data_IF_491261587223
#
_entry.id   IF_491261587223
#
_cell.length_a   1.000
_cell.length_b   1.000
_cell.length_c   1.000
_cell.angle_alpha   90.00
_cell.angle_beta   90.00
_cell.angle_gamma   90.00
#
_symmetry.space_group_name_H-M   'P 1'
#
loop_
_entity.id
_entity.type
_entity.pdbx_description
1 polymer ?
#
# COMPACT_ATOMS: atom_id res chain seq x y z
N UNK A 1 5.74 4.32 -4.11
CA UNK A 1 5.33 5.68 -3.30
C UNK A 1 4.50 4.93 -1.86
N UNK A 2 5.32 4.42 -0.99
CA UNK A 2 4.95 3.58 0.20
C UNK A 2 4.36 3.94 0.90
N UNK A 3 3.51 2.97 1.91
CA UNK A 3 2.23 2.58 2.62
C UNK A 3 2.30 3.30 3.82
N UNK A 4 3.12 4.84 4.02
CA UNK A 4 3.47 5.22 5.09
C UNK A 4 2.93 7.03 5.48
N UNK A 5 1.52 6.76 5.30
CA UNK A 5 0.83 8.19 6.33
C UNK A 5 -0.41 7.95 6.50
N UNK A 6 -0.94 7.14 5.65
CA UNK A 6 -2.44 7.18 5.65
C UNK A 6 -2.98 6.41 6.67
N UNK A 7 -2.34 5.67 7.52
CA UNK A 7 -2.73 5.16 8.89
C UNK A 7 -3.58 5.83 9.65
N UNK A 8 -3.06 7.21 9.93
CA UNK A 8 -3.50 8.29 10.65
C UNK A 8 -4.15 9.41 10.29
N UNK A 9 -4.72 9.50 8.92
CA UNK A 9 -4.64 10.71 8.11
C UNK A 9 -6.26 11.43 9.26
N UNK A 10 -5.88 12.37 9.94
CA UNK A 10 -6.44 13.03 10.78
C UNK A 10 -7.60 13.63 10.21
N UNK A 11 -8.77 13.75 10.37
CA UNK A 11 -9.75 14.09 10.01
C UNK A 11 -9.95 16.15 9.25
N UNK A 12 -8.60 16.77 9.60
CA UNK A 12 -7.88 17.65 9.34
C UNK A 12 -6.94 17.19 8.12
N UNK A 13 -6.57 16.67 8.46
CA UNK A 13 -5.67 16.29 7.35
C UNK A 13 -6.32 15.94 5.92
N UNK A 14 -7.50 15.23 6.15
CA UNK A 14 -8.18 14.66 5.00
C UNK A 14 -9.07 16.33 4.68
N UNK A 15 -9.55 16.29 5.26
CA UNK A 15 -9.99 17.88 5.38
C UNK A 15 -9.00 18.71 4.29
N UNK A 16 -8.04 19.08 4.83
CA UNK A 16 -7.20 20.20 4.18
C UNK A 16 -6.99 19.45 2.53
N UNK A 17 -6.64 18.27 2.23
CA UNK A 17 -6.22 17.29 1.21
C UNK A 17 -7.50 17.60 0.09
N UNK A 18 -8.31 17.51 0.69
CA UNK A 18 -9.54 17.36 -0.24
C UNK A 18 -9.97 19.03 -0.31
N UNK A 19 -9.80 20.07 0.25
CA UNK A 19 -9.58 21.18 -0.50
C UNK A 19 -8.60 21.56 -1.07
N UNK A 20 -7.34 21.34 -0.74
CA UNK A 20 -6.14 21.58 -1.69
C UNK A 20 -6.84 21.27 -3.19
N UNK A 21 -6.79 19.77 -3.25
CA UNK A 21 -7.15 19.17 -4.79
C UNK A 21 -8.63 20.34 -5.42
N UNK A 22 -9.76 20.37 -4.64
CA UNK A 22 -10.98 21.20 -5.30
C UNK A 22 -10.15 22.63 -5.11
N UNK A 23 -9.62 23.23 -4.94
CA UNK A 23 -9.18 24.49 -4.94
C UNK A 23 -8.14 24.46 -6.06
N UNK A 24 -7.33 23.34 -6.16
CA UNK A 24 -6.17 23.46 -7.70
C UNK A 24 -7.04 23.17 -8.86
N UNK A 25 -8.37 22.05 -8.71
CA UNK A 25 -9.05 21.71 -10.44
C UNK A 25 -9.83 23.08 -10.52
N UNK A 26 -10.41 24.46 -9.76
CA UNK A 26 -10.64 25.90 -9.81
C UNK A 26 -9.71 26.61 -10.45
N UNK A 27 -8.50 25.92 -10.83
CA UNK A 27 -7.24 27.02 -11.22
C UNK A 27 -6.85 27.75 -10.03
N UNK A 28 -7.47 28.21 -8.99
CA UNK A 28 -7.01 28.92 -7.84
C UNK A 28 -5.67 29.00 -6.73
N UNK A 29 -4.93 30.00 -6.73
CA UNK A 29 -4.02 29.74 -5.42
C UNK A 29 -4.66 30.04 -4.22
N UNK A 30 -3.60 29.38 -3.39
CA UNK A 30 -3.88 29.63 -1.74
C UNK A 30 -4.41 31.41 -1.34
N UNK A 31 -4.01 32.09 -1.96
CA UNK A 31 -4.22 33.65 -1.63
C UNK A 31 -5.56 34.35 -2.36
N UNK A 32 -5.91 33.16 -3.05
CA UNK A 32 -7.39 33.75 -3.90
C UNK A 32 -8.52 33.07 -3.07
N UNK A 33 -8.20 31.70 -2.49
CA UNK A 33 -9.37 31.17 -1.52
C UNK A 33 -8.91 31.88 -0.65
N UNK A 34 -7.96 32.44 0.12
CA UNK A 34 -7.50 33.35 1.75
C UNK A 34 -8.85 34.38 1.25
N UNK A 35 -8.56 34.90 0.16
CA UNK A 35 -9.64 36.09 0.00
C UNK A 35 -10.91 36.02 0.18
N UNK A 36 -11.52 35.17 -0.57
CA UNK A 36 -12.87 34.49 -0.80
C UNK A 36 -13.34 33.97 0.53
N UNK A 37 -12.68 33.50 1.46
CA UNK A 37 -12.84 33.56 3.02
C UNK A 37 -12.63 34.54 4.06
N UNK A 38 -12.49 35.43 3.40
CA UNK A 38 -11.58 36.40 4.68
C UNK A 38 -10.68 36.23 5.36
N UNK A 39 -9.64 35.32 5.31
CA UNK A 39 -8.84 35.30 6.55
C UNK A 39 -7.16 35.73 5.48
N UNK A 40 -5.86 35.40 6.40
CA UNK A 40 -4.95 35.05 5.81
C UNK A 40 -4.48 34.24 4.68
N UNK A 41 -3.69 34.23 4.15
CA UNK A 41 -3.43 32.82 3.71
C UNK A 41 -2.19 31.48 4.23
N UNK A 42 -1.68 32.21 4.66
CA UNK A 42 -1.58 31.31 5.92
C UNK A 42 -2.45 30.55 7.04
N UNK A 43 -4.08 30.73 6.99
CA UNK A 43 -4.54 30.15 7.47
C UNK A 43 -4.92 28.97 6.52
N UNK A 44 -5.46 28.86 5.58
CA UNK A 44 -5.52 28.16 3.78
C UNK A 44 -4.45 27.35 4.11
N UNK A 45 -3.15 27.63 3.99
CA UNK A 45 -2.11 26.83 3.90
C UNK A 45 -1.71 25.85 5.28
N UNK A 46 -2.00 26.74 6.13
CA UNK A 46 -2.42 25.44 7.88
C UNK A 46 -3.14 24.64 7.49
N UNK A 47 -4.38 24.65 7.16
CA UNK A 47 -5.58 23.90 6.35
C UNK A 47 -5.44 22.73 5.83
N UNK A 48 -4.68 23.44 4.67
CA UNK A 48 -4.20 22.26 3.85
C UNK A 48 -3.33 21.12 4.20
N UNK A 49 -2.44 21.76 4.81
CA UNK A 49 -1.18 20.63 5.59
C UNK A 49 -2.06 20.28 6.62
N UNK A 50 -2.60 20.11 7.20
CA UNK A 50 -3.76 19.76 8.08
C UNK A 50 -2.91 19.85 9.78
N UNK A 51 -2.30 21.62 9.85
CA UNK A 51 -1.92 21.38 10.87
C UNK A 51 -2.51 22.41 11.82
N UNK A 52 -3.07 22.07 12.93
CA UNK A 52 -3.62 22.78 13.98
C UNK A 52 -5.21 22.49 14.38
N UNK A 53 -5.65 23.09 15.15
CA UNK A 53 -7.37 22.54 15.15
C UNK A 53 -8.09 23.55 14.05
N UNK A 54 -8.76 22.72 13.07
CA UNK A 54 -9.13 23.19 12.48
C UNK A 54 -10.72 23.20 12.99
N UNK A 55 -11.49 24.42 12.99
CA UNK A 55 -12.76 24.37 13.60
C UNK A 55 -13.98 23.88 12.20
N UNK A 56 -14.89 23.10 13.00
CA UNK A 56 -15.67 22.61 11.52
C UNK A 56 -16.36 23.86 10.65
N UNK A 57 -16.73 25.03 11.08
CA UNK A 57 -17.10 26.35 11.15
C UNK A 57 -16.36 26.89 10.03
N UNK A 58 -14.97 26.87 10.37
CA UNK A 58 -14.02 27.58 9.16
C UNK A 58 -13.68 26.11 8.11
N UNK A 59 -13.46 25.03 8.16
CA UNK A 59 -13.56 24.05 6.52
C UNK A 59 -15.21 24.37 6.14
N UNK A 60 -16.01 24.51 6.97
CA UNK A 60 -17.20 24.66 6.05
C UNK A 60 -17.22 26.01 5.08
N UNK A 61 -16.86 27.06 5.65
CA UNK A 61 -16.75 28.46 5.12
C UNK A 61 -15.61 28.22 3.79
N UNK A 62 -14.65 27.67 4.02
CA UNK A 62 -13.90 27.14 3.06
C UNK A 62 -14.09 26.17 2.03
N UNK A 63 -14.76 25.42 2.11
CA UNK A 63 -15.50 24.95 0.93
C UNK A 63 -16.45 25.50 0.09
N UNK A 64 -17.53 26.15 1.00
CA UNK A 64 -18.13 26.99 0.39
C UNK A 64 -17.80 28.14 0.08
N UNK A 65 -16.55 28.76 0.08
CA UNK A 65 -15.81 29.57 -0.71
C UNK A 65 -15.80 29.38 -2.49
N UNK A 66 -15.87 27.85 -2.42
CA UNK A 66 -15.13 26.79 -3.81
C UNK A 66 -17.21 27.11 -4.26
N UNK A 67 -17.99 27.26 -3.61
CA UNK A 67 -19.07 26.51 -4.09
C UNK A 67 -19.57 24.79 -3.99
N UNK A 68 -18.48 24.75 -2.46
CA UNK A 68 -19.01 22.96 -2.70
C UNK A 68 -19.42 23.62 -0.98
N UNK A 69 -20.58 22.11 -0.43
CA UNK A 69 -21.07 21.88 0.52
C UNK A 69 -19.97 20.84 1.75
N UNK A 70 -19.48 20.97 2.78
CA UNK A 70 -19.54 19.97 3.17
C UNK A 70 -20.28 18.91 4.33
N UNK A 71 -20.07 17.54 3.46
CA UNK A 71 -20.99 16.33 4.49
C UNK A 71 -20.01 16.06 5.22
N UNK A 72 -20.42 15.45 6.47
CA UNK A 72 -19.93 14.94 7.19
C UNK A 72 -20.76 13.62 7.91
N UNK A 73 -20.45 12.34 7.52
CA UNK A 73 -21.28 11.10 7.71
C UNK A 73 -20.14 10.82 8.88
N UNK A 74 -21.08 9.69 10.08
CA UNK A 74 -20.21 9.31 10.85
C UNK A 74 -20.49 7.62 10.57
N UNK A 75 -19.13 7.07 10.12
CA UNK A 75 -19.27 5.40 10.21
C UNK A 75 -19.08 5.28 11.07
N UNK A 76 -19.37 3.26 11.30
CA UNK A 76 -18.74 2.71 12.67
C UNK A 76 -17.24 2.78 12.30
N UNK A 77 -16.37 2.55 13.40
CA UNK A 77 -15.02 2.69 13.59
C UNK A 77 -14.67 1.55 12.65
N UNK A 78 -13.61 1.70 11.78
CA UNK A 78 -13.20 0.47 11.00
C UNK A 78 -13.74 -0.32 9.81
N UNK A 79 -15.22 0.86 9.33
CA UNK A 79 -15.86 0.20 8.05
C UNK A 79 -15.02 0.37 7.05
N UNK A 80 -14.11 1.59 6.76
CA UNK A 80 -13.44 1.89 5.48
C UNK A 80 -12.16 0.71 5.44
N UNK A 81 -11.56 0.26 6.68
CA UNK A 81 -10.26 -0.37 6.63
C UNK A 81 -10.67 -2.21 6.59
N UNK A 82 -12.13 -2.35 6.61
CA UNK A 82 -13.23 -3.55 7.13
C UNK A 82 -13.09 -3.68 5.67
N UNK A 83 -13.58 -2.56 4.37
CA UNK A 83 -14.06 -2.47 3.46
C UNK A 83 -12.80 -2.63 2.43
N UNK A 84 -11.50 -2.30 2.91
CA UNK A 84 -10.27 -2.84 2.16
C UNK A 84 -10.05 -4.11 2.44
N UNK A 85 -10.16 -4.61 3.40
CA UNK A 85 -9.89 -5.91 3.60
C UNK A 85 -10.76 -6.81 3.14
N UNK A 86 -12.10 -6.91 2.86
CA UNK A 86 -13.51 -7.06 1.83
C UNK A 86 -12.75 -7.04 0.28
N UNK A 87 -12.04 -6.14 0.07
CA UNK A 87 -11.86 -6.03 -1.50
C UNK A 87 -10.62 -6.86 -1.56
N UNK A 88 -9.32 -6.87 -0.57
CA UNK A 88 -8.29 -7.58 -0.69
C UNK A 88 -8.87 -9.20 -0.76
N UNK A 89 -9.34 -9.38 0.00
CA UNK A 89 -10.21 -10.90 0.14
C UNK A 89 -10.42 -10.91 -1.44
N UNK A 90 -11.64 -10.40 -1.89
CA UNK A 90 -12.46 -10.45 -3.50
C UNK A 90 -10.65 -10.43 -4.30
N UNK A 91 -9.91 -9.78 -4.13
CA UNK A 91 -8.99 -9.87 -5.04
C UNK A 91 -7.67 -10.85 -4.77
N UNK A 92 -8.08 -11.48 -3.48
CA UNK A 92 -6.57 -12.50 -3.30
C UNK A 92 -5.71 -13.00 -4.18
N UNK A 93 -6.56 -13.91 -5.02
CA UNK A 93 -5.71 -14.72 -6.25
C UNK A 93 -5.17 -13.64 -7.43
N UNK A 94 -5.69 -12.60 -7.49
CA UNK A 94 -4.78 -10.91 -8.73
C UNK A 94 -3.50 -11.12 -7.50
N UNK A 95 -3.87 -10.34 -5.76
CA UNK A 95 -2.60 -10.14 -5.15
C UNK A 95 -1.52 -11.41 -5.33
N UNK A 96 -1.90 -13.05 -5.52
CA UNK A 96 -1.00 -13.94 -5.10
C UNK A 96 -0.38 -13.71 -6.62
N UNK A 97 -0.70 -13.97 -7.35
CA UNK A 97 -0.23 -13.97 -8.95
C UNK A 97 0.69 -12.31 -9.05
N UNK A 98 0.43 -11.92 -8.63
CA UNK A 98 1.18 -10.32 -8.43
C UNK A 98 2.52 -10.65 -7.64
N UNK A 99 2.39 -11.32 -6.37
CA UNK A 99 3.47 -11.60 -5.64
C UNK A 99 4.44 -12.82 -6.29
N UNK A 100 4.02 -13.69 -7.24
CA UNK A 100 3.94 -15.07 -8.07
C UNK A 100 4.95 -13.71 -9.43
N UNK A 101 4.05 -12.94 -9.77
CA UNK A 101 5.00 -12.47 -11.01
C UNK A 101 5.78 -11.54 -10.64
N UNK A 102 6.01 -10.95 -9.48
CA UNK A 102 7.45 -10.14 -8.99
C UNK A 102 8.45 -10.94 -8.49
N UNK A 103 8.29 -12.28 -7.84
CA UNK A 103 8.84 -13.26 -7.58
C UNK A 103 9.94 -13.83 -8.77
N UNK A 104 8.89 -14.26 -9.86
CA UNK A 104 9.46 -14.30 -10.99
C UNK A 104 10.52 -13.54 -11.68
N UNK A 105 9.91 -12.61 -11.66
CA UNK A 105 10.86 -11.25 -12.29
C UNK A 105 12.46 -11.46 -11.56
N UNK A 106 12.34 -11.67 -10.30
CA UNK A 106 13.67 -11.36 -8.99
C UNK A 106 14.25 -12.89 -9.81
N UNK A 107 14.17 -14.13 -9.47
CA UNK A 107 14.60 -15.18 -10.20
C UNK A 107 15.14 -15.38 -11.89
N UNK A 108 14.01 -14.85 -12.92
CA UNK A 108 14.20 -15.31 -14.38
C UNK A 108 15.95 -14.26 -14.13
N UNK A 109 15.77 -13.11 -13.24
CA UNK A 109 17.18 -12.52 -13.09
C UNK A 109 18.47 -12.68 -12.59
N UNK A 110 18.26 -13.82 -11.84
CA UNK A 110 19.66 -15.01 -11.21
C UNK A 110 19.09 -15.79 -10.75
N UNK A 111 18.74 -16.94 -12.24
CA UNK A 111 18.69 -18.67 -11.67
C UNK A 111 19.92 -18.89 -11.38
N UNK A 112 19.35 -19.64 -10.08
CA UNK A 112 19.98 -20.52 -9.13
C UNK A 112 20.92 -20.10 -7.91
N UNK A 113 21.27 -18.50 -8.18
CA UNK A 113 22.07 -18.18 -7.24
C UNK A 113 21.55 -17.67 -5.80
N UNK A 114 20.24 -17.35 -5.85
CA UNK A 114 19.69 -16.32 -4.96
C UNK A 114 19.12 -17.13 -3.94
N UNK A 115 19.56 -17.46 -2.45
CA UNK A 115 18.78 -18.07 -1.97
C UNK A 115 18.10 -17.18 -1.02
N UNK A 116 16.83 -17.01 -0.55
CA UNK A 116 15.85 -16.26 0.22
C UNK A 116 14.25 -16.89 0.69
N UNK A 117 14.17 -16.37 1.38
CA UNK A 117 12.90 -16.83 2.23
C UNK A 117 11.33 -15.59 1.86
N UNK A 118 10.55 -15.55 1.09
CA UNK A 118 10.07 -14.95 1.06
C UNK A 118 9.37 -13.77 2.37
N UNK A 119 9.05 -12.87 2.75
CA UNK A 119 8.47 -12.63 4.46
C UNK A 119 7.39 -11.34 4.05
N UNK A 120 6.76 -11.22 5.49
CA UNK A 120 5.99 -9.71 4.79
C UNK A 120 4.60 -10.26 4.60
N UNK A 121 3.88 -8.99 4.06
CA UNK A 121 2.39 -8.84 3.18
C UNK A 121 2.63 -9.94 2.28
N UNK A 122 4.08 -10.02 1.48
CA UNK A 122 4.16 -10.32 -0.16
C UNK A 122 3.75 -12.54 0.90
N UNK A 123 4.40 -13.24 1.83
CA UNK A 123 4.24 -14.46 2.13
C UNK A 123 3.14 -14.32 2.53
N UNK A 124 2.57 -13.54 3.50
CA UNK A 124 1.43 -13.71 3.82
C UNK A 124 0.05 -13.84 2.69
N UNK A 125 0.21 -12.90 1.60
CA UNK A 125 -1.00 -13.00 0.84
C UNK A 125 -0.20 -14.73 -0.13
N UNK A 126 0.79 -15.21 -0.20
CA UNK A 126 0.98 -16.33 -0.52
C UNK A 126 0.38 -17.95 0.25
N UNK A 127 -0.18 -17.39 1.32
CA UNK A 127 -0.10 -18.05 2.67
C UNK A 127 -1.53 -17.79 2.41
N UNK A 128 -2.55 -16.97 1.92
CA UNK A 128 -3.95 -16.59 1.67
C UNK A 128 -4.62 -15.45 2.73
N UNK A 129 -3.38 -14.43 3.20
CA UNK A 129 -3.88 -13.65 4.16
C UNK A 129 -4.04 -12.35 3.06
N UNK A 130 -5.02 -11.72 2.79
CA UNK A 130 -5.30 -10.03 2.31
C UNK A 130 -5.07 -9.43 2.82
N UNK A 131 -3.48 -9.02 2.30
CA UNK A 131 -2.87 -7.43 2.51
C UNK A 131 -2.46 -7.21 1.09
N UNK A 132 -2.73 -6.10 0.75
CA UNK A 132 -2.44 -5.08 -0.20
C UNK A 132 -1.45 -4.11 -0.04
N UNK A 133 -0.02 -5.12 -0.39
CA UNK A 133 1.61 -4.47 -0.68
C UNK A 133 1.91 -4.82 -1.75
N UNK A 134 2.77 -3.90 -2.25
CA UNK A 134 3.19 -4.19 -3.54
C UNK A 134 4.78 -4.31 -3.88
N UNK A 135 5.12 -4.02 -2.68
CA UNK A 135 6.58 -4.43 -2.21
C UNK A 135 6.66 -5.94 -1.73
N UNK A 136 8.05 -6.65 -2.23
CA UNK A 136 8.20 -7.59 -1.96
C UNK A 136 9.38 -8.23 -0.99
N UNK A 137 8.89 -8.31 0.37
CA UNK A 137 10.12 -8.40 1.74
C UNK A 137 10.60 -10.20 1.20
N UNK A 138 11.84 -9.95 1.74
CA UNK A 138 12.84 -11.45 1.76
C UNK A 138 13.70 -11.45 2.87
N UNK A 139 14.17 -12.30 3.33
CA UNK A 139 14.99 -12.76 4.35
C UNK A 139 16.07 -13.94 3.43
N UNK A 140 17.30 -13.45 3.98
CA UNK A 140 18.65 -13.73 3.08
C UNK A 140 19.38 -13.87 4.17
N UNK A 141 20.44 -15.27 3.85
CA UNK A 141 21.24 -15.09 4.84
C UNK A 141 22.86 -14.29 5.07
N UNK A 142 23.20 -14.08 6.01
CA UNK A 142 24.21 -12.91 5.59
C UNK A 142 25.29 -13.56 5.02
N UNK A 143 25.17 -14.83 4.77
CA UNK A 143 26.57 -15.77 3.73
C UNK A 143 26.29 -15.42 2.59
N UNK A 144 25.47 -15.09 1.86
CA UNK A 144 24.93 -14.73 0.72
C UNK A 144 24.83 -12.91 0.46
N UNK A 145 25.11 -12.87 1.30
CA UNK A 145 25.52 -10.98 1.35
C UNK A 145 26.38 -10.46 -0.47
N UNK A 146 27.24 -11.64 -1.25
CA UNK A 146 28.20 -11.43 -1.85
C UNK A 146 27.26 -11.40 -3.09
N UNK A 147 26.52 -12.63 -3.32
CA UNK A 147 25.61 -13.11 -4.06
C UNK A 147 24.79 -11.94 -4.42
N UNK A 148 23.86 -11.29 -3.48
CA UNK A 148 22.97 -10.21 -3.53
C UNK A 148 23.46 -9.17 -3.85
N UNK A 149 24.87 -8.90 -3.99
CA UNK A 149 26.00 -7.41 -4.34
C UNK A 149 26.09 -7.99 -5.66
N UNK A 150 26.23 -8.98 -6.34
CA UNK A 150 26.55 -9.20 -7.29
C UNK A 150 25.37 -9.04 -8.23
N UNK A 151 24.14 -10.10 -7.91
CA UNK A 151 22.75 -9.50 -8.17
C UNK A 151 22.30 -7.93 -8.43
N UNK A 152 22.50 -7.37 -7.75
CA UNK A 152 21.87 -5.35 -6.85
C UNK A 152 22.52 -5.07 -8.47
N UNK A 153 23.93 -5.35 -8.84
CA UNK A 153 25.36 -4.28 -9.36
C UNK A 153 24.81 -4.89 -10.98
N UNK A 154 24.25 -5.97 -11.45
CA UNK A 154 23.97 -7.09 -12.41
C UNK A 154 22.60 -6.34 -12.99
N UNK A 155 21.84 -5.82 -12.10
CA UNK A 155 20.37 -5.25 -12.50
C UNK A 155 20.31 -3.44 -12.67
N UNK A 156 21.27 -3.25 -11.98
CA UNK A 156 21.41 -1.44 -12.40
C UNK A 156 19.94 -1.22 -10.88
N UNK A 157 19.61 -2.10 -10.12
CA UNK A 157 18.60 -1.60 -9.27
C UNK A 157 18.75 -0.13 -8.37
N UNK A 158 18.22 0.99 -8.11
CA UNK A 158 18.16 1.85 -7.57
C UNK A 158 17.81 1.85 -6.08
N UNK A 159 19.00 2.07 -5.17
CA UNK A 159 18.47 1.39 -3.36
C UNK A 159 17.61 3.24 -3.21
N UNK A 160 16.92 2.68 -2.08
CA UNK A 160 15.96 3.60 -1.36
C UNK A 160 17.16 4.71 -0.62
N UNK A 161 16.87 5.90 -0.90
CA UNK A 161 17.60 6.90 -0.04
C UNK A 161 16.61 7.47 1.19
N UNK A 162 17.05 7.34 2.43
CA UNK A 162 16.30 7.84 3.23
C UNK A 162 16.19 9.15 3.40
N UNK A 163 17.28 10.16 2.93
CA UNK A 163 16.94 11.32 2.70
C UNK A 163 16.61 12.24 1.84
N UNK A 164 16.35 11.90 0.58
CA UNK A 164 15.70 12.42 -0.38
C UNK A 164 14.14 11.74 -0.72
N UNK A 165 13.54 10.44 -0.22
CA UNK A 165 13.03 9.78 -0.21
C UNK A 165 12.66 9.10 -1.72
N UNK A 166 13.84 8.84 -2.55
CA UNK A 166 13.59 8.63 -3.68
C UNK A 166 14.72 7.27 -4.06
N UNK A 167 14.34 6.40 -4.87
CA UNK A 167 15.36 5.27 -5.34
C UNK A 167 16.19 6.04 -6.74
N UNK A 168 17.71 6.50 -6.11
CA UNK A 168 18.50 6.41 -6.96
C UNK A 168 19.92 5.66 -7.10
N UNK A 169 20.87 6.25 -7.60
CA UNK A 169 22.09 4.82 -8.20
C UNK A 169 23.15 5.25 -7.42
N UNK A 170 22.82 5.74 -6.02
CA UNK A 170 24.05 5.76 -5.38
C UNK A 170 24.11 4.74 -4.02
N UNK A 171 25.11 4.22 -3.63
CA UNK A 171 25.03 3.26 -2.77
C UNK A 171 24.89 2.01 -3.09
N UNK A 172 24.28 1.59 -4.45
CA UNK A 172 23.52 0.55 -4.43
C UNK A 172 24.20 -0.97 -3.88
N UNK A 173 25.39 -0.91 -3.74
CA UNK A 173 25.54 -2.19 -2.87
C UNK A 173 25.07 -2.63 -1.56
N UNK A 174 24.69 -3.82 -1.34
CA UNK A 174 23.61 -4.13 -0.09
C UNK A 174 24.99 -3.74 1.28
N UNK A 175 26.56 -4.19 0.83
CA UNK A 175 27.60 -3.82 2.03
C UNK A 175 27.79 -2.58 2.43
N UNK A 176 27.10 -1.45 1.51
CA UNK A 176 27.12 -0.29 1.92
C UNK A 176 25.98 -0.02 3.36
N UNK A 177 26.52 0.76 4.14
CA UNK A 177 25.22 1.12 5.38
C UNK A 177 24.22 1.79 4.59
N UNK A 178 23.24 1.63 5.31
CA UNK A 178 21.80 2.09 4.88
C UNK A 178 20.49 0.86 4.43
N UNK A 179 19.35 1.04 4.39
CA UNK A 179 18.17 0.48 4.30
C UNK A 179 18.73 -0.54 2.83
N UNK A 180 18.49 -2.06 3.40
CA UNK A 180 18.77 -2.71 1.64
C UNK A 180 16.92 -2.85 1.39
N UNK A 181 17.26 -1.92 0.85
CA UNK A 181 15.53 -1.87 -0.45
C UNK A 181 15.86 -0.98 -1.42
N UNK A 182 15.63 -1.67 -2.87
CA UNK A 182 15.62 -1.08 -3.99
C UNK A 182 14.67 -1.27 -4.36
N UNK A 183 14.72 -0.26 -5.41
CA UNK A 183 13.52 -0.43 -6.52
C UNK A 183 13.55 -0.10 -8.29
N UNK A 184 12.72 -0.41 -9.09
CA UNK A 184 12.87 -0.36 -10.12
C UNK A 184 11.42 0.19 -10.84
N UNK A 185 11.06 0.53 -11.74
CA UNK A 185 9.60 0.70 -12.24
C UNK A 185 8.50 -0.51 -11.76
N UNK A 186 9.09 -1.42 -11.97
CA UNK A 186 8.65 -2.45 -12.03
C UNK A 186 8.07 -3.77 -10.61
N UNK A 187 9.25 -3.73 -10.09
CA UNK A 187 9.38 -4.21 -8.57
C UNK A 187 10.17 -3.46 -7.35
N UNK A 188 9.94 -2.88 -6.50
CA UNK A 188 10.34 -2.96 -4.94
C UNK A 188 10.69 -4.01 -4.12
N UNK A 189 11.49 -4.30 -4.09
CA UNK A 189 11.91 -5.10 -3.05
C UNK A 189 13.03 -4.50 -1.88
N UNK A 190 12.50 -5.80 -0.80
CA UNK A 190 13.66 -5.24 0.41
C UNK A 190 13.73 -6.43 0.94
N UNK A 191 15.33 -6.23 1.38
CA UNK A 191 15.68 -7.58 1.72
C UNK A 191 16.00 -7.39 3.56
N UNK A 192 16.29 -8.32 4.46
CA UNK A 192 16.86 -8.14 5.68
C UNK A 192 17.60 -9.01 5.67
N UNK A 193 19.48 -9.03 5.83
CA UNK A 193 20.05 -10.34 6.66
C UNK A 193 19.79 -10.84 7.42
N UNK A 194 19.70 -12.14 7.57
CA UNK A 194 19.70 -13.13 9.00
C UNK A 194 20.95 -13.81 8.98
N UNK A 195 21.59 -14.05 10.34
CA UNK A 195 22.70 -15.07 10.36
C UNK A 195 22.40 -16.43 9.58
N UNK A 196 21.06 -17.29 9.52
CA UNK A 196 20.77 -18.27 8.74
C UNK A 196 19.09 -18.09 8.58
N UNK A 197 18.85 -18.97 7.74
CA UNK A 197 17.38 -18.29 6.56
C UNK A 197 16.94 -19.56 7.85
N UNK A 198 15.73 -19.05 8.04
CA UNK A 198 14.25 -19.35 8.70
C UNK A 198 13.77 -21.20 8.07
N UNK A 199 13.57 -22.19 8.50
CA UNK A 199 12.89 -22.99 7.72
C UNK A 199 11.75 -22.49 7.36
N UNK A 200 11.14 -22.64 5.60
CA UNK A 200 10.36 -21.89 5.12
C UNK A 200 9.02 -22.85 4.63
N UNK A 201 8.16 -22.44 4.72
CA UNK A 201 6.81 -23.09 4.54
C UNK A 201 7.15 -23.13 2.74
N UNK A 202 6.66 -24.28 2.28
CA UNK A 202 6.90 -24.15 0.61
C UNK A 202 5.64 -23.95 0.36
N UNK A 203 5.17 -22.98 -0.57
CA UNK A 203 3.55 -22.90 -1.22
C UNK A 203 3.87 -22.87 -2.80
N UNK A 204 2.82 -24.05 -2.78
CA UNK A 204 3.00 -23.84 -4.57
C UNK A 204 1.69 -22.89 -5.13
N UNK A 205 1.84 -21.67 -5.92
CA UNK A 205 1.15 -21.37 -6.58
C UNK A 205 1.27 -21.07 -8.21
N UNK A 206 0.21 -21.62 -8.99
CA UNK A 206 0.70 -21.52 -10.55
C UNK A 206 2.00 -22.24 -10.85
N UNK A 207 2.40 -23.49 -10.85
CA UNK A 207 3.03 -24.35 -11.01
C UNK A 207 4.89 -24.09 -10.46
N UNK A 208 4.32 -22.15 -9.42
CA UNK A 208 5.69 -22.53 -9.05
C UNK A 208 5.63 -23.11 -7.38
N UNK A 209 6.83 -23.39 -6.91
CA UNK A 209 7.16 -23.33 -5.29
C UNK A 209 8.13 -22.16 -4.81
N UNK A 210 7.46 -21.71 -3.94
CA UNK A 210 7.98 -20.76 -3.08
C UNK A 210 8.62 -20.91 -1.58
N UNK A 211 9.30 -20.51 -1.45
CA UNK A 211 9.89 -20.97 0.24
C UNK A 211 9.20 -19.46 0.54
N UNK A 212 8.34 -19.64 1.83
CA UNK A 212 7.53 -18.84 2.30
C UNK A 212 8.09 -18.78 4.05
N UNK A 213 8.25 -17.63 4.77
CA UNK A 213 8.18 -17.69 6.07
C UNK A 213 7.02 -17.88 6.64
N UNK A 214 6.92 -18.88 7.58
CA UNK A 214 5.39 -19.31 8.68
C UNK A 214 4.87 -18.21 8.66
N UNK A 215 3.06 -18.13 8.75
CA UNK A 215 2.61 -17.28 8.92
C UNK A 215 3.15 -16.78 10.37
N UNK A 216 2.85 -17.17 11.34
CA UNK A 216 2.84 -17.07 12.51
C UNK A 216 3.80 -16.22 12.48
N UNK A 217 5.19 -16.21 12.36
CA UNK A 217 6.20 -15.54 12.68
C UNK A 217 6.54 -14.29 11.65
N UNK A 218 5.51 -14.21 10.62
CA UNK A 218 4.95 -12.97 9.80
C UNK A 218 4.54 -12.18 10.66
N UNK A 219 3.56 -12.90 11.31
CA UNK A 219 2.56 -12.01 11.99
C UNK A 219 2.93 -11.57 13.31
N UNK A 220 3.68 -12.09 14.05
CA UNK A 220 4.72 -11.48 15.07
C UNK A 220 5.43 -10.49 14.44
N UNK A 221 5.58 -9.90 13.16
CA UNK A 221 7.30 -8.93 12.96
C UNK A 221 6.26 -8.47 11.96
N UNK A 222 5.12 -8.06 11.43
CA UNK A 222 4.73 -7.22 10.32
C UNK A 222 2.99 -6.79 11.25
N UNK A 223 3.17 -5.60 11.94
CA UNK A 223 1.70 -5.78 12.72
C UNK A 223 0.66 -5.27 11.41
N UNK A 224 0.75 -4.75 10.17
CA UNK A 224 -0.55 -4.99 9.13
C UNK A 224 -1.10 -6.73 8.81
N UNK A 225 -0.23 -7.39 9.09
CA UNK A 225 -0.57 -8.62 8.73
C UNK A 225 -1.44 -9.25 10.17
N UNK A 226 -0.92 -8.91 11.52
CA UNK A 226 -1.45 -9.18 11.72
C UNK A 226 -3.00 -8.74 12.13
N UNK A 227 -2.82 -7.18 11.98
CA UNK A 227 -4.20 -6.83 12.33
C UNK A 227 -5.47 -7.05 10.63
N UNK A 228 -4.78 -7.64 9.98
CA UNK A 228 -5.61 -7.99 8.94
C UNK A 228 -5.90 -9.62 9.77
N UNK A 229 -5.53 -10.17 9.86
CA UNK A 229 -5.56 -11.73 10.52
C UNK A 229 -6.57 -11.47 11.65
N UNK A 230 -6.05 -10.61 12.98
CA UNK A 230 -7.30 -10.24 13.84
C UNK A 230 -8.47 -9.98 13.18
N UNK A 231 -8.48 -9.08 12.53
CA UNK A 231 -9.58 -8.32 12.03
C UNK A 231 -10.55 -9.66 11.08
N UNK A 232 -10.20 -10.50 10.22
CA UNK A 232 -10.71 -11.87 9.60
C UNK A 232 -10.93 -12.86 10.85
N UNK A 233 -10.52 -12.59 11.72
CA UNK A 233 -11.00 -13.57 12.92
C UNK A 233 -12.50 -13.59 14.06
N UNK A 234 -11.95 -11.92 14.30
CA UNK A 234 -13.13 -10.97 14.74
C UNK A 234 -14.53 -10.96 13.57
N UNK A 235 -14.03 -11.02 12.65
CA UNK A 235 -15.22 -11.26 11.58
C UNK A 235 -15.30 -12.18 10.31
N UNK A 236 -15.46 -13.57 10.42
CA UNK A 236 -15.40 -14.41 9.34
C UNK A 236 -16.19 -13.80 7.68
N UNK A 237 -17.32 -13.51 8.21
CA UNK A 237 -18.04 -12.77 7.23
C UNK A 237 -17.08 -12.20 6.56
N UNK A 238 -16.12 -11.15 6.41
CA UNK A 238 -15.46 -10.16 5.67
C UNK A 238 -14.73 -11.57 4.49
N UNK A 239 -14.37 -12.95 5.00
CA UNK A 239 -13.28 -13.80 4.14
C UNK A 239 -14.61 -14.64 3.48
N UNK A 240 -16.13 -14.15 3.46
CA UNK A 240 -16.57 -15.10 2.56
C UNK A 240 -17.64 -14.08 1.60
N UNK A 241 -17.55 -12.87 1.83
CA UNK A 241 -18.00 -11.92 0.84
C UNK A 241 -17.74 -11.73 -0.16
N UNK A 242 -18.59 -13.03 -1.16
CA UNK A 242 -18.42 -12.36 -2.66
C UNK A 242 -18.50 -10.82 -3.01
N UNK A 243 -18.00 -10.76 -3.95
CA UNK A 243 -18.07 -8.89 -4.40
C UNK A 243 -19.60 -8.26 -4.82
N UNK A 244 -20.26 -7.05 -4.08
CA UNK A 244 -21.64 -6.97 -4.10
C UNK A 244 -21.48 -6.78 -5.75
N UNK A 245 -22.76 -7.73 -5.71
CA UNK A 245 -22.43 -7.61 -7.79
C UNK A 245 -23.37 -6.84 -7.79
N UNK A 246 -22.96 -5.60 -9.17
CA UNK A 246 -23.45 -4.38 -9.90
C UNK A 246 -24.93 -4.88 -9.82
N UNK A 247 -25.35 -3.87 -9.67
CA UNK A 247 -26.71 -3.59 -10.04
C UNK A 247 -26.95 -3.35 -11.20
N UNK A 248 -27.53 -3.63 -12.04
CA UNK A 248 -27.42 -3.02 -13.62
C UNK A 248 -28.82 -4.01 -14.25
N UNK A 249 -30.14 -3.25 -13.24
CA UNK A 249 -30.96 -3.53 -13.63
C UNK A 249 -31.35 -2.58 -15.28
N UNK A 250 -31.58 -3.42 -16.16
CA UNK A 250 -32.48 -2.44 -17.27
C UNK A 250 -32.93 -3.71 -18.09
N UNK A 251 -34.48 -3.95 -17.40
CA UNK A 251 -35.60 -3.74 -18.39
C UNK A 251 -35.96 -4.76 -19.16
N UNK A 252 -37.19 -6.14 -18.98
CA UNK A 252 -37.73 -6.64 -19.82
C UNK A 252 -38.83 -5.60 -20.66
N UNK A 253 -38.90 -5.62 -21.71
CA UNK A 253 -39.55 -5.59 -23.08
C UNK A 253 -39.97 -6.72 -23.68
N UNK A 254 -41.66 -7.39 -23.55
CA UNK A 254 -42.02 -8.16 -24.29
C UNK A 254 -42.52 -7.87 -25.29
N UNK A 255 -42.99 -8.77 -26.28
CA UNK A 255 -43.83 -8.67 -27.43
C UNK A 255 -43.63 -8.21 -28.85
N UNK A 256 -43.63 -9.79 -29.61
CA UNK A 256 -44.81 -9.46 -30.58
C UNK A 256 -43.83 -9.73 -31.97
N UNK A 257 -44.25 -10.66 -32.73
CA UNK A 257 -44.44 -10.68 -34.62
C UNK A 257 -43.48 -10.49 -35.35
N UNK A 258 -42.66 -10.96 -36.57
CA UNK A 258 -43.15 -12.11 -37.29
C UNK A 258 -42.42 -13.22 -37.85
#
# INVERSE_FOLDING_TARGET
MGVVDEEQATLAGRLGRLLRIERERRGLSQQELARRVDVAQQHISRLERGRGPVSSSYADRAFAALGLQLRVEAEAAGSGRDSRVATAVAQLRELQFRVVSNVHLLKVRAPGELRFVLDGPAAAVLQGVPVDERRVDVLMAEADVEVLAAWVLRKALRRWNERTREFDGYRTDPRDPGPLWWGDRMVELRARLVPELPEPVLVEFDGEVLPVRPLPAVELDHPEVAWVLGRLRERPELGCQAPPGGSGESTSAASTMV
#
